data_IF_627096652958
#
_entry.id   IF_627096652958
#
_cell.length_a   1.000
_cell.length_b   1.000
_cell.length_c   1.000
_cell.angle_alpha   90.00
_cell.angle_beta   90.00
_cell.angle_gamma   90.00
#
_symmetry.space_group_name_H-M   'P 1'
#
loop_
_entity.id
_entity.type
_entity.pdbx_description
1 polymer ?
#
# COMPACT_ATOMS: atom_id res chain seq x y z
N UNK A 1 -40.83 0.15 25.47
CA UNK A 1 -39.84 1.09 25.38
C UNK A 1 -37.76 0.36 25.05
N UNK A 2 -37.52 -0.19 26.20
CA UNK A 2 -36.18 -0.71 26.00
C UNK A 2 -35.69 -1.34 24.64
N UNK A 3 -36.58 -1.76 23.91
CA UNK A 3 -36.10 -2.53 22.44
C UNK A 3 -36.14 -1.59 21.55
N UNK A 4 -36.70 -0.51 21.26
CA UNK A 4 -36.70 0.49 20.15
C UNK A 4 -35.09 1.18 20.80
N UNK A 5 -34.37 1.27 21.77
CA UNK A 5 -33.05 1.40 21.68
C UNK A 5 -32.00 0.45 21.63
N UNK A 6 -32.50 -0.51 21.99
CA UNK A 6 -31.18 -1.57 21.20
C UNK A 6 -31.47 -1.24 19.42
N UNK A 7 -32.58 -0.92 18.71
CA UNK A 7 -32.62 -1.00 17.29
C UNK A 7 -31.74 0.49 16.71
N UNK A 8 -32.18 1.49 17.63
CA UNK A 8 -31.68 2.67 17.26
C UNK A 8 -30.26 2.88 17.31
N UNK A 9 -29.68 1.96 18.68
CA UNK A 9 -28.00 2.20 18.54
C UNK A 9 -27.41 1.43 17.83
N UNK A 10 -28.18 0.03 17.41
CA UNK A 10 -27.47 -0.61 16.47
C UNK A 10 -27.40 0.26 14.87
N UNK A 11 -28.70 0.99 14.58
CA UNK A 11 -28.76 1.60 13.42
C UNK A 11 -27.65 2.44 13.37
N UNK A 12 -27.55 3.24 14.40
CA UNK A 12 -26.23 4.23 13.99
C UNK A 12 -25.30 3.79 14.58
N UNK A 13 -24.65 2.56 15.13
CA UNK A 13 -23.33 1.90 14.77
C UNK A 13 -23.56 1.16 13.82
N UNK A 14 -24.11 0.84 12.67
CA UNK A 14 -23.98 0.06 11.37
C UNK A 14 -23.75 1.95 10.53
N UNK A 15 -24.41 2.32 10.57
CA UNK A 15 -24.61 4.12 9.88
C UNK A 15 -23.27 4.62 10.07
N UNK A 16 -22.60 4.53 11.01
CA UNK A 16 -21.02 5.01 11.62
C UNK A 16 -20.44 4.06 10.85
N UNK A 17 -20.13 2.72 11.42
CA UNK A 17 -19.09 1.62 10.79
C UNK A 17 -19.37 1.76 9.06
N UNK A 18 -20.45 1.97 8.10
CA UNK A 18 -20.62 2.15 6.99
C UNK A 18 -20.24 3.45 6.39
N UNK A 19 -19.93 4.92 7.56
CA UNK A 19 -19.60 6.07 6.95
C UNK A 19 -17.76 6.01 6.97
N UNK A 20 -17.31 4.59 7.99
CA UNK A 20 -15.61 4.98 8.37
C UNK A 20 -15.30 3.54 7.57
N UNK A 21 -16.07 2.60 6.64
CA UNK A 21 -15.38 2.24 5.98
C UNK A 21 -14.98 2.94 4.79
N UNK A 22 -13.78 3.06 4.75
CA UNK A 22 -13.10 4.06 3.79
C UNK A 22 -12.21 3.00 2.85
N UNK A 23 -12.84 3.43 1.48
CA UNK A 23 -12.38 2.41 0.63
C UNK A 23 -11.21 2.14 0.24
N UNK A 24 -10.37 1.36 0.67
CA UNK A 24 -8.72 0.68 0.40
C UNK A 24 -8.53 1.12 -0.61
N UNK A 25 -7.90 2.44 -0.91
CA UNK A 25 -6.88 2.74 -2.32
C UNK A 25 -5.90 2.89 -2.24
N UNK A 26 -5.59 1.34 -1.95
CA UNK A 26 -3.75 0.63 -1.53
C UNK A 26 -4.13 -0.73 -2.35
N UNK A 27 -3.52 -1.19 -3.05
CA UNK A 27 -3.05 -2.47 -3.74
C UNK A 27 -1.79 -2.85 -2.36
N UNK A 28 -1.94 -4.07 -1.84
CA UNK A 28 -0.72 -4.43 -0.90
C UNK A 28 -0.08 -5.73 -2.02
N UNK A 29 1.44 -5.25 -2.11
CA UNK A 29 2.16 -5.28 -2.89
C UNK A 29 2.47 -7.12 -2.59
N UNK A 30 2.26 -7.72 -1.76
CA UNK A 30 2.04 -9.35 -1.32
C UNK A 30 0.82 -10.04 -2.32
N UNK A 31 -0.50 -9.36 -2.76
CA UNK A 31 -1.39 -9.52 -3.30
C UNK A 31 -0.98 -9.65 -4.84
N UNK A 32 -0.10 -8.63 -5.81
CA UNK A 32 0.75 -9.45 -6.96
C UNK A 32 1.49 -10.25 -7.21
N UNK A 33 1.96 -10.66 -6.28
CA UNK A 33 2.59 -12.42 -6.39
C UNK A 33 2.13 -13.39 -6.65
N UNK A 34 0.34 -13.32 -5.90
CA UNK A 34 -1.07 -14.19 -6.00
C UNK A 34 -1.50 -14.72 -7.57
N UNK A 35 -1.86 -12.97 -8.13
CA UNK A 35 -3.01 -13.16 -9.13
C UNK A 35 -2.13 -13.13 -10.52
N UNK A 36 -0.70 -13.05 -10.99
CA UNK A 36 -0.50 -13.81 -12.04
C UNK A 36 -0.47 -14.83 -12.11
N UNK A 37 -1.62 -15.58 -12.90
CA UNK A 37 -2.11 -17.05 -13.70
C UNK A 37 -0.72 -16.77 -14.41
N UNK A 38 -0.19 -18.43 -14.82
CA UNK A 38 1.06 -18.42 -15.20
C UNK A 38 1.40 -18.09 -17.19
N UNK A 39 2.13 -16.86 -17.44
CA UNK A 39 2.23 -16.70 -18.83
C UNK A 39 3.07 -17.40 -19.04
N UNK A 40 2.86 -18.63 -20.29
CA UNK A 40 3.72 -19.28 -20.82
C UNK A 40 4.80 -18.66 -21.53
N UNK A 41 6.11 -18.52 -20.74
CA UNK A 41 7.65 -18.15 -21.33
C UNK A 41 7.81 -18.61 -22.24
N UNK A 42 7.78 -18.61 -23.51
CA UNK A 42 9.57 -18.75 -24.85
C UNK A 42 9.87 -17.32 -24.30
N UNK A 43 11.04 -17.97 -23.28
CA UNK A 43 12.05 -17.06 -23.28
C UNK A 43 12.72 -16.45 -24.57
N UNK A 44 12.97 -15.37 -24.82
CA UNK A 44 13.76 -14.94 -26.06
C UNK A 44 15.61 -14.81 -24.90
N UNK A 45 16.17 -15.72 -25.94
CA UNK A 45 17.69 -15.66 -25.39
C UNK A 45 18.73 -14.35 -25.97
N UNK A 46 19.25 -13.43 -25.50
CA UNK A 46 19.89 -12.58 -25.53
C UNK A 46 21.38 -12.65 -25.02
N UNK A 47 22.65 -12.65 -25.50
CA UNK A 47 23.75 -13.09 -24.23
C UNK A 47 24.18 -11.77 -23.96
N UNK A 48 23.67 -10.47 -24.01
CA UNK A 48 24.15 -9.49 -23.67
C UNK A 48 24.15 -8.75 -22.00
N UNK A 49 23.71 -9.76 -21.34
CA UNK A 49 23.48 -9.39 -19.54
C UNK A 49 24.23 -8.93 -18.81
N UNK A 50 25.50 -9.38 -18.74
CA UNK A 50 26.39 -9.77 -17.84
C UNK A 50 27.16 -8.36 -17.82
N UNK A 51 26.44 -7.30 -18.15
CA UNK A 51 27.56 -5.76 -17.68
C UNK A 51 26.58 -5.23 -16.55
N UNK A 52 25.85 -5.65 -15.83
CA UNK A 52 25.01 -5.10 -14.44
C UNK A 52 25.77 -5.77 -13.69
N UNK A 53 26.40 -4.86 -12.56
CA UNK A 53 26.44 -5.39 -11.41
C UNK A 53 25.55 -6.62 -10.04
N UNK A 54 26.19 -8.00 -10.71
CA UNK A 54 25.53 -9.16 -10.05
C UNK A 54 25.35 -9.17 -8.91
N UNK A 55 25.32 -7.77 -7.58
CA UNK A 55 25.29 -8.12 -6.68
C UNK A 55 23.81 -7.44 -5.94
N UNK A 56 22.59 -8.50 -5.55
CA UNK A 56 21.52 -7.70 -4.92
C UNK A 56 21.88 -6.62 -3.96
N UNK A 57 22.27 -5.75 -4.40
CA UNK A 57 21.93 -4.73 -3.67
C UNK A 57 20.90 -4.83 -2.73
N UNK A 58 20.80 -5.30 -1.36
CA UNK A 58 19.98 -5.53 -0.60
C UNK A 58 18.70 -4.34 -0.83
N UNK A 59 17.75 -4.78 -0.74
CA UNK A 59 16.38 -3.93 -1.15
C UNK A 59 16.36 -3.01 -0.33
N UNK A 60 16.94 -1.77 -0.77
CA UNK A 60 16.55 -0.46 0.32
C UNK A 60 15.41 -0.25 0.96
N UNK A 61 15.18 -1.02 1.53
CA UNK A 61 13.45 -1.40 1.96
C UNK A 61 13.88 -0.25 3.48
N UNK A 62 13.39 0.64 3.42
CA UNK A 62 13.46 1.65 4.67
C UNK A 62 13.44 0.73 6.09
N UNK A 63 13.78 0.37 6.80
CA UNK A 63 14.22 0.25 8.18
C UNK A 63 13.07 1.04 9.30
N UNK A 64 11.76 0.43 9.34
CA UNK A 64 10.94 1.49 9.90
C UNK A 64 11.49 1.63 11.40
N UNK A 65 11.89 2.44 11.51
CA UNK A 65 12.17 3.48 12.90
C UNK A 65 10.85 3.25 13.47
N UNK A 66 9.81 3.51 13.58
CA UNK A 66 8.71 4.01 14.04
C UNK A 66 7.85 2.97 13.29
N UNK A 67 6.53 3.31 14.08
CA UNK A 67 5.16 2.63 13.45
C UNK A 67 4.38 3.70 12.55
N UNK A 68 4.15 3.53 11.48
CA UNK A 68 2.89 4.32 10.99
C UNK A 68 3.87 4.06 9.23
N UNK A 69 3.06 4.88 8.20
CA UNK A 69 3.29 5.41 6.76
C UNK A 69 4.19 6.19 6.06
N UNK A 70 5.15 5.32 5.50
CA UNK A 70 6.06 6.27 4.91
C UNK A 70 6.26 6.03 3.15
N UNK A 71 6.39 7.60 2.96
CA UNK A 71 6.12 6.91 1.48
C UNK A 71 7.85 6.51 1.19
N UNK A 72 7.87 6.14 -0.61
CA UNK A 72 8.59 5.40 -0.76
C UNK A 72 9.49 7.39 -1.69
N UNK A 73 11.03 7.00 -1.33
CA UNK A 73 11.60 8.42 -1.53
C UNK A 73 11.55 8.08 -3.23
N UNK A 74 11.77 7.13 -4.26
CA UNK A 74 11.73 7.58 -5.74
C UNK A 74 10.55 6.89 -6.10
N UNK A 75 9.45 6.32 -5.58
CA UNK A 75 8.39 6.29 -6.31
C UNK A 75 7.08 7.10 -5.52
N UNK A 76 6.34 8.07 -5.88
CA UNK A 76 5.40 8.82 -5.38
C UNK A 76 4.19 7.77 -5.09
N UNK A 77 3.83 7.03 -6.06
CA UNK A 77 2.83 5.97 -6.08
C UNK A 77 3.02 5.00 -4.99
N UNK A 78 4.18 4.54 -4.04
CA UNK A 78 4.47 3.31 -3.31
C UNK A 78 4.68 4.40 -1.94
N UNK A 79 4.07 3.13 -1.10
CA UNK A 79 4.70 3.82 0.37
C UNK A 79 4.75 2.61 1.49
N UNK A 80 4.72 2.34 2.54
CA UNK A 80 5.34 0.96 3.06
C UNK A 80 4.39 1.44 4.41
N UNK A 81 4.00 0.42 4.94
CA UNK A 81 3.30 0.40 6.46
C UNK A 81 4.14 -0.17 7.62
N UNK A 82 4.62 0.52 8.49
CA UNK A 82 5.24 -0.59 9.63
C UNK A 82 4.16 -0.63 10.76
N UNK A 83 3.70 -1.90 11.09
CA UNK A 83 3.07 -2.10 12.02
C UNK A 83 3.61 -1.55 13.37
N UNK A 84 4.79 -1.37 13.61
CA UNK A 84 5.57 -1.41 15.13
C UNK A 84 6.70 -0.84 15.02
N UNK A 85 7.42 -0.14 15.52
CA UNK A 85 8.91 0.14 15.58
C UNK A 85 9.19 -1.30 15.58
N UNK A 86 10.83 -0.92 14.55
CA UNK A 86 11.20 -2.25 13.79
C UNK A 86 10.74 -3.13 13.12
N UNK A 87 9.47 -2.82 13.00
CA UNK A 87 9.07 -3.91 12.28
C UNK A 87 9.50 -3.92 10.68
N UNK A 88 9.42 -5.22 9.74
CA UNK A 88 9.49 -5.28 8.47
C UNK A 88 8.71 -4.70 8.05
N UNK A 89 8.49 -3.62 6.71
CA UNK A 89 7.90 -2.74 5.81
C UNK A 89 7.14 -3.65 5.06
N UNK A 90 5.48 -3.24 5.16
CA UNK A 90 4.57 -3.89 3.81
C UNK A 90 4.75 -2.81 3.24
N UNK A 91 4.84 -3.26 1.78
CA UNK A 91 5.21 -2.28 0.08
C UNK A 91 3.35 -2.35 0.08
N UNK A 92 2.75 -0.78 -0.31
CA UNK A 92 1.93 -0.47 -0.87
C UNK A 92 1.69 0.50 -2.25
N UNK A 93 1.20 -0.08 -2.89
CA UNK A 93 0.66 1.19 -3.99
C UNK A 93 -0.15 2.05 -4.61
N UNK A 94 -0.58 3.09 -4.44
CA UNK A 94 -1.80 4.25 -4.34
C UNK A 94 -2.42 3.28 -5.58
N UNK A 95 -3.60 3.26 -5.93
CA UNK A 95 -4.27 3.53 -7.24
C UNK A 95 -3.47 4.16 -8.37
N UNK A 96 -3.65 4.29 -9.53
CA UNK A 96 -3.41 4.53 -10.56
C UNK A 96 -3.31 6.23 -10.74
N UNK A 97 -2.66 6.67 -10.91
CA UNK A 97 -2.84 8.60 -11.10
C UNK A 97 -2.55 9.02 -9.33
N UNK A 98 -2.88 8.48 -8.48
CA UNK A 98 -2.70 9.07 -7.47
C UNK A 98 -1.41 8.60 -6.83
N UNK A 99 -1.02 10.03 -5.58
CA UNK A 99 0.55 9.45 -4.73
C UNK A 99 -0.16 9.66 -3.43
N UNK A 100 0.87 9.03 -2.32
CA UNK A 100 0.54 9.02 -1.03
C UNK A 100 1.10 10.24 -0.66
N UNK A 101 0.21 10.76 -0.16
CA UNK A 101 0.06 12.12 0.90
C UNK A 101 0.37 11.54 2.34
N UNK A 102 1.99 12.01 3.00
CA UNK A 102 2.30 11.72 4.07
C UNK A 102 1.59 12.68 5.29
N UNK A 103 0.87 13.67 5.08
CA UNK A 103 0.10 14.51 5.79
C UNK A 103 -1.31 13.71 6.31
N UNK A 104 -1.80 13.15 5.22
CA UNK A 104 -2.98 12.58 5.59
C UNK A 104 -3.07 10.45 5.57
N UNK A 105 -2.02 10.42 5.54
CA UNK A 105 -1.35 8.86 5.59
C UNK A 105 -2.69 8.06 4.17
N UNK A 106 -2.64 8.60 3.37
CA UNK A 106 -3.78 8.51 2.41
C UNK A 106 -3.31 8.55 0.69
N UNK A 107 -3.87 7.66 -0.51
CA UNK A 107 -3.56 8.01 -1.52
C UNK A 107 -4.52 9.43 -1.79
N UNK A 108 -3.72 10.22 -2.47
CA UNK A 108 -4.57 12.01 -3.35
C UNK A 108 -4.15 12.08 -4.80
N UNK A 109 -4.46 13.33 -5.01
CA UNK A 109 -4.40 13.69 -6.29
C UNK A 109 -3.05 14.56 -5.99
N UNK A 110 -2.19 14.18 -7.03
CA UNK A 110 -0.28 15.01 -7.05
C UNK A 110 -0.89 16.62 -7.14
N UNK A 111 -2.02 16.76 -7.51
CA UNK A 111 -2.19 18.63 -7.37
C UNK A 111 -2.48 19.06 -5.56
N UNK A 112 -1.97 18.25 -5.09
CA UNK A 112 -2.53 18.41 -3.60
C UNK A 112 -1.38 18.05 -2.77
N UNK A 113 -0.55 17.22 -3.03
CA UNK A 113 0.69 15.89 -2.73
C UNK A 113 2.18 16.99 -3.07
N UNK A 114 3.23 17.07 -2.83
CA UNK A 114 4.35 17.24 -3.27
C UNK A 114 5.05 15.84 -3.22
N UNK A 115 5.37 15.70 -4.04
CA UNK A 115 6.58 14.58 -4.30
C UNK A 115 7.39 14.79 -4.96
#
# INVERSE_FOLDING_TARGET
MRRTFYCTLWLLVFVVAHTYAMPQRFIEVHELNSKESPVDQLAPMDPALHAFPTTPTVPLLPNCMTRGYFRDPFNCGKFYFCEHDHAVPIAYYCEPGLIFNSITDSCDLPQYVQC
#
